data_IF_216412944427
#
_entry.id   IF_216412944427
#
_cell.length_a   1.000
_cell.length_b   1.000
_cell.length_c   1.000
_cell.angle_alpha   90.00
_cell.angle_beta   90.00
_cell.angle_gamma   90.00
#
_symmetry.space_group_name_H-M   'P 1'
#
loop_
_entity.id
_entity.type
_entity.pdbx_description
1 polymer ?
#
# COMPACT_ATOMS: atom_id res chain seq x y z
N UNK A 1 -7.60 -15.86 -2.04
CA UNK A 1 -5.78 -16.60 -2.08
C UNK A 1 -6.43 -17.73 -1.84
N UNK A 2 -6.68 -18.38 -0.58
CA UNK A 2 -7.19 -19.76 0.34
C UNK A 2 -7.85 -20.94 -1.16
N UNK A 3 -8.64 -20.61 -2.13
CA UNK A 3 -8.97 -21.01 -3.10
C UNK A 3 -8.22 -21.68 -4.09
N UNK A 4 -7.31 -21.00 -4.43
CA UNK A 4 -6.06 -20.99 -5.38
C UNK A 4 -5.05 -21.86 -4.71
N UNK A 5 -4.83 -21.81 -3.47
CA UNK A 5 -3.76 -22.93 -2.55
C UNK A 5 -4.15 -23.77 -2.36
N UNK A 6 -5.21 -24.17 -2.33
CA UNK A 6 -6.50 -25.38 -1.74
C UNK A 6 -5.99 -26.63 -3.24
N UNK A 7 -6.06 -25.68 -4.71
CA UNK A 7 -6.17 -26.16 -5.49
C UNK A 7 -5.01 -27.17 -5.82
N UNK A 8 -3.77 -25.94 -5.55
CA UNK A 8 -2.40 -26.32 -5.80
C UNK A 8 -1.57 -27.41 -5.22
N UNK A 9 -1.74 -27.15 -3.66
CA UNK A 9 -0.79 -27.38 -2.29
C UNK A 9 -1.03 -29.10 -2.58
N UNK A 10 -1.62 -30.20 -3.41
CA UNK A 10 -1.78 -31.27 -3.57
C UNK A 10 -0.30 -31.76 -4.50
N UNK A 11 0.00 -31.13 -5.40
CA UNK A 11 0.76 -30.86 -6.74
C UNK A 11 1.84 -30.41 -6.25
N UNK A 12 2.11 -29.46 -4.80
CA UNK A 12 3.56 -29.16 -4.41
C UNK A 12 4.60 -29.97 -4.53
N UNK A 13 6.05 -29.29 -5.33
CA UNK A 13 6.99 -30.78 -4.76
C UNK A 13 7.54 -30.34 -3.67
N UNK A 14 8.12 -31.58 -2.90
CA UNK A 14 8.84 -31.19 -2.26
C UNK A 14 9.81 -29.95 -2.23
N UNK A 15 10.23 -29.48 -1.27
CA UNK A 15 11.19 -28.08 -0.89
C UNK A 15 10.99 -27.27 -1.93
N UNK A 16 9.71 -27.35 -2.63
CA UNK A 16 9.62 -25.87 -3.23
C UNK A 16 9.25 -24.61 -2.43
N UNK A 17 9.07 -23.55 -3.05
CA UNK A 17 9.00 -22.42 -2.11
C UNK A 17 7.57 -21.51 -2.72
N UNK A 18 6.18 -21.37 -2.35
CA UNK A 18 5.26 -21.00 -2.44
C UNK A 18 5.63 -19.35 -1.86
N UNK A 19 5.31 -18.27 -2.91
CA UNK A 19 5.26 -17.01 -2.33
C UNK A 19 3.87 -16.24 -3.40
N UNK A 20 3.36 -15.07 -2.35
CA UNK A 20 2.31 -14.45 -3.07
C UNK A 20 3.18 -13.08 -3.36
N UNK A 21 1.87 -11.89 -3.83
CA UNK A 21 2.52 -10.50 -4.12
C UNK A 21 1.45 -10.03 -3.80
N UNK A 22 0.62 -10.41 -2.94
CA UNK A 22 -0.74 -9.84 -2.28
C UNK A 22 -0.40 -8.06 -1.18
N UNK A 23 -1.31 -7.46 -1.35
CA UNK A 23 -1.30 -6.21 -0.40
C UNK A 23 -1.00 -6.10 0.65
N UNK A 24 -1.69 -7.26 1.40
CA UNK A 24 -2.23 -7.59 2.77
C UNK A 24 -1.17 -8.71 3.20
N UNK A 25 -0.90 -9.21 4.46
CA UNK A 25 -0.18 -10.30 4.69
C UNK A 25 -1.06 -11.12 5.77
N UNK A 26 -1.16 -10.26 6.67
CA UNK A 26 -2.39 -10.75 8.12
C UNK A 26 -3.06 -11.75 7.45
N UNK A 27 -4.41 -11.45 6.76
CA UNK A 27 -5.12 -12.23 5.96
C UNK A 27 -4.73 -13.42 5.01
N UNK A 28 -3.78 -12.48 4.20
CA UNK A 28 -3.05 -13.87 3.61
C UNK A 28 -1.89 -15.10 4.00
N UNK A 29 -1.32 -14.80 5.37
CA UNK A 29 -0.94 -16.11 5.78
C UNK A 29 -2.15 -16.77 6.75
N UNK A 30 -3.55 -16.17 7.37
CA UNK A 30 -4.33 -16.92 8.21
C UNK A 30 -4.97 -17.78 7.15
N UNK A 31 -5.19 -17.62 5.63
CA UNK A 31 -6.04 -18.22 4.73
C UNK A 31 -4.78 -19.05 4.08
N UNK A 32 -3.75 -19.19 4.03
CA UNK A 32 -2.66 -19.65 2.97
C UNK A 32 -1.82 -20.90 4.23
N UNK A 33 -1.25 -20.23 5.05
CA UNK A 33 -0.14 -20.98 6.08
C UNK A 33 -1.06 -22.18 6.28
N UNK A 34 -2.05 -22.56 7.34
CA UNK A 34 -2.87 -23.64 7.44
C UNK A 34 -2.74 -24.78 6.40
N UNK A 35 -2.57 -24.56 4.83
CA UNK A 35 -3.18 -25.36 3.82
C UNK A 35 -1.43 -25.91 3.39
N UNK A 36 -0.32 -25.24 3.33
CA UNK A 36 1.09 -25.44 3.45
C UNK A 36 1.22 -27.17 3.35
N UNK A 37 2.24 -27.83 2.55
CA UNK A 37 2.30 -29.02 3.29
C UNK A 37 3.66 -28.88 3.90
N UNK A 38 3.89 -29.92 4.57
CA UNK A 38 5.22 -30.07 5.56
C UNK A 38 6.42 -29.74 5.16
N UNK A 39 6.51 -30.74 3.61
CA UNK A 39 7.63 -30.36 2.82
C UNK A 39 7.70 -28.78 2.21
N UNK A 40 6.89 -28.06 1.90
CA UNK A 40 6.90 -26.85 1.26
C UNK A 40 7.18 -25.44 2.24
N UNK A 41 7.88 -24.72 1.78
CA UNK A 41 8.08 -23.21 2.18
C UNK A 41 7.34 -22.29 1.79
N UNK A 42 6.79 -21.44 2.74
CA UNK A 42 5.93 -20.48 2.21
C UNK A 42 6.72 -18.97 2.85
N UNK A 43 6.66 -18.19 1.87
CA UNK A 43 7.49 -16.96 2.09
C UNK A 43 6.33 -15.84 1.55
N UNK A 44 5.49 -15.45 2.31
CA UNK A 44 4.72 -13.97 1.31
C UNK A 44 5.66 -13.12 1.16
N UNK A 45 5.20 -11.98 0.67
CA UNK A 45 5.89 -10.99 -0.10
C UNK A 45 5.03 -10.12 -0.87
N UNK A 46 5.31 -8.53 -0.47
CA UNK A 46 4.69 -7.55 -1.21
C UNK A 46 5.30 -6.92 -1.57
N UNK A 47 5.59 -6.52 -3.65
CA UNK A 47 6.58 -6.07 -3.88
C UNK A 47 5.24 -4.61 -4.07
N UNK A 48 6.27 -3.47 -3.33
CA UNK A 48 5.65 -2.04 -3.44
C UNK A 48 5.60 -1.53 -4.78
N UNK A 49 5.19 -1.89 -6.10
CA UNK A 49 5.33 -1.65 -7.36
C UNK A 49 3.91 -1.99 -8.02
N UNK A 50 3.84 -1.01 -8.95
CA UNK A 50 2.07 -0.71 -9.85
C UNK A 50 2.31 0.69 -10.45
N UNK A 51 1.11 0.13 -10.74
CA UNK A 51 0.39 1.51 -11.34
C UNK A 51 -1.05 1.76 -10.99
N UNK A 52 -2.08 2.42 -11.33
CA UNK A 52 -3.36 2.78 -11.21
C UNK A 52 -3.96 1.88 -12.22
N UNK A 53 -3.53 1.07 -13.07
CA UNK A 53 -3.63 0.48 -13.82
C UNK A 53 -3.77 -1.11 -13.68
N UNK A 54 -4.57 -1.75 -14.37
CA UNK A 54 -4.77 -3.38 -13.96
C UNK A 54 -4.41 -4.48 -15.28
N UNK A 55 -4.09 -5.87 -14.94
CA UNK A 55 -3.62 -6.45 -16.29
C UNK A 55 -2.58 -6.77 -16.02
N UNK A 56 -2.28 -7.65 -17.35
CA UNK A 56 -0.76 -7.89 -17.64
C UNK A 56 -0.47 -7.36 -18.56
N UNK A 57 -1.14 -6.10 -19.21
CA UNK A 57 -0.32 -5.08 -20.07
C UNK A 57 -0.25 -4.15 -19.64
N UNK A 58 -0.30 -3.62 -18.23
CA UNK A 58 0.47 -2.71 -17.48
C UNK A 58 1.49 -3.08 -16.65
N UNK A 59 2.58 -4.10 -17.44
CA UNK A 59 3.24 -4.44 -16.79
C UNK A 59 4.85 -4.39 -17.95
N UNK A 60 5.78 -3.52 -17.14
CA UNK A 60 6.49 -3.36 -18.16
C UNK A 60 7.90 -3.58 -17.40
N UNK A 61 9.28 -3.91 -17.95
CA UNK A 61 10.58 -4.35 -17.85
C UNK A 61 11.21 -3.89 -16.10
N UNK A 62 11.44 -2.79 -16.17
CA UNK A 62 11.57 -1.92 -14.54
C UNK A 62 10.93 -1.65 -13.79
N UNK A 63 9.44 -2.22 -13.93
CA UNK A 63 8.38 -1.89 -13.02
C UNK A 63 9.41 -2.45 -11.04
N UNK A 64 9.69 -3.25 -11.29
CA UNK A 64 10.80 -3.04 -9.83
C UNK A 64 12.18 -2.59 -9.44
N UNK A 65 12.48 -1.97 -10.60
CA UNK A 65 13.48 -1.18 -9.98
C UNK A 65 13.69 -0.28 -9.19
N UNK A 66 14.11 -0.45 -8.22
CA UNK A 66 14.38 0.40 -6.99
C UNK A 66 13.24 0.71 -6.28
N UNK A 67 12.04 -0.54 -6.34
CA UNK A 67 10.76 -0.41 -5.56
C UNK A 67 11.68 -1.17 -4.20
N UNK A 68 10.60 -1.06 -3.21
CA UNK A 68 11.10 -2.14 -2.53
C UNK A 68 9.59 -2.99 -2.24
N UNK A 69 10.39 -4.40 -2.44
CA UNK A 69 9.75 -6.02 -2.21
C UNK A 69 9.81 -5.90 -0.36
N UNK A 70 9.05 -6.39 0.20
CA UNK A 70 9.03 -6.73 1.86
C UNK A 70 8.76 -7.95 1.88
N UNK A 71 9.62 -8.80 2.63
CA UNK A 71 9.31 -10.45 2.41
C UNK A 71 8.50 -10.43 4.11
N UNK A 72 7.72 -11.47 4.32
CA UNK A 72 7.11 -11.75 5.64
C UNK A 72 7.50 -13.17 6.03
N UNK A 73 8.52 -13.73 6.53
CA UNK A 73 8.87 -14.84 6.78
C UNK A 73 8.17 -15.65 7.89
N UNK A 74 7.60 -16.82 7.52
CA UNK A 74 6.49 -18.15 8.32
C UNK A 74 6.93 -19.03 9.45
N UNK A 75 6.67 -19.47 10.22
CA UNK A 75 7.24 -20.63 10.50
C UNK A 75 7.26 -21.59 9.35
N UNK A 76 6.57 -21.57 8.45
CA UNK A 76 7.27 -22.28 7.43
C UNK A 76 7.77 -22.02 6.53
N UNK A 77 8.56 -20.99 6.90
CA UNK A 77 9.96 -20.28 5.75
C UNK A 77 11.22 -20.38 6.33
N UNK A 78 11.74 -21.70 5.20
CA UNK A 78 13.21 -21.65 5.58
C UNK A 78 14.24 -20.84 5.45
N UNK A 79 15.06 -20.30 5.74
CA UNK A 79 16.41 -19.48 5.92
C UNK A 79 16.82 -19.27 4.44
N UNK A 80 17.17 -20.81 3.76
CA UNK A 80 17.32 -20.90 2.18
C UNK A 80 16.54 -20.43 1.49
N UNK A 81 15.09 -20.52 1.56
CA UNK A 81 14.03 -20.50 0.94
C UNK A 81 13.66 -18.75 1.60
N UNK A 82 13.85 -17.89 2.47
CA UNK A 82 14.00 -16.65 2.11
C UNK A 82 14.76 -16.17 1.55
N UNK A 83 16.30 -16.43 1.78
CA UNK A 83 17.37 -16.41 0.48
C UNK A 83 16.88 -16.49 -0.79
N UNK A 84 16.38 -17.09 -0.86
CA UNK A 84 16.07 -17.66 -2.17
C UNK A 84 15.61 -16.53 -3.43
N UNK A 85 14.26 -16.44 -2.69
CA UNK A 85 13.31 -15.00 -2.64
C UNK A 85 13.79 -13.88 -2.88
N UNK A 86 14.51 -13.60 -1.69
CA UNK A 86 15.44 -12.58 -1.37
C UNK A 86 16.34 -12.02 -3.10
N UNK A 87 17.38 -12.99 -3.16
CA UNK A 87 17.75 -13.22 -4.54
C UNK A 87 16.98 -12.62 -5.54
N UNK A 88 15.89 -13.60 -5.69
CA UNK A 88 14.82 -13.34 -6.99
C UNK A 88 14.18 -11.55 -7.10
N UNK A 89 14.07 -11.43 -5.94
CA UNK A 89 13.31 -9.94 -5.89
C UNK A 89 14.98 -8.83 -6.25
N UNK A 90 15.90 -9.39 -5.92
CA UNK A 90 16.68 -8.31 -5.77
C UNK A 90 17.16 -8.49 -7.27
N UNK A 91 17.12 -9.52 -8.03
CA UNK A 91 17.82 -9.83 -9.15
C UNK A 91 17.05 -8.88 -10.33
N UNK A 92 15.44 -8.64 -9.82
CA UNK A 92 14.97 -8.09 -10.87
C UNK A 92 15.02 -6.25 -10.56
N UNK A 93 16.03 -6.30 -9.61
CA UNK A 93 16.09 -4.49 -9.42
C UNK A 93 15.60 -4.16 -7.89
N UNK A 94 14.66 -4.77 -7.45
CA UNK A 94 14.24 -4.61 -6.50
C UNK A 94 15.27 -4.57 -5.14
N UNK A 95 14.63 -3.74 -3.73
CA UNK A 95 15.07 -3.38 -2.81
C UNK A 95 14.24 -4.72 -1.94
N UNK A 96 14.75 -5.58 -1.48
CA UNK A 96 14.42 -6.33 -0.02
C UNK A 96 14.37 -5.74 1.14
N UNK A 97 13.22 -6.05 1.79
CA UNK A 97 13.76 -5.84 3.10
C UNK A 97 12.69 -7.53 3.95
N UNK A 98 12.80 -7.14 5.42
CA UNK A 98 12.15 -8.38 6.17
C UNK A 98 10.68 -7.60 7.43
N UNK A 99 9.92 -7.85 7.39
CA UNK A 99 9.07 -7.36 8.70
C UNK A 99 8.23 -8.34 9.16
N UNK A 100 7.71 -8.77 10.58
CA UNK A 100 6.36 -9.58 10.87
C UNK A 100 5.26 -9.10 9.78
N UNK A 101 3.93 -9.55 9.91
CA UNK A 101 2.61 -9.62 8.94
C UNK A 101 1.78 -8.10 10.08
N UNK A 102 2.20 -8.13 10.99
CA UNK A 102 1.21 -6.95 12.13
C UNK A 102 2.12 -5.79 11.16
N UNK A 103 3.31 -5.22 11.84
CA UNK A 103 4.18 -4.94 11.08
C UNK A 103 3.60 -3.85 10.00
N UNK A 104 4.18 -5.10 9.01
CA UNK A 104 3.91 -4.65 7.26
C UNK A 104 2.45 -4.30 7.25
N UNK A 105 1.59 -4.63 7.78
CA UNK A 105 -0.53 -4.29 7.44
C UNK A 105 -0.18 -2.83 8.19
N UNK A 106 0.30 -2.53 9.70
CA UNK A 106 0.07 -1.45 9.89
C UNK A 106 0.76 -0.48 9.03
N UNK A 107 2.29 -0.72 8.69
CA UNK A 107 3.20 0.40 7.56
C UNK A 107 2.15 0.52 6.42
N UNK A 108 1.55 -0.32 5.75
CA UNK A 108 0.47 -0.36 4.31
C UNK A 108 -0.47 0.75 4.76
N UNK A 109 -1.43 0.70 5.87
CA UNK A 109 -2.03 1.34 6.67
C UNK A 109 -1.87 3.07 6.38
N UNK A 110 -0.49 3.05 7.07
CA UNK A 110 -0.35 4.42 6.63
C UNK A 110 0.53 5.66 5.48
N UNK A 111 1.07 4.18 5.14
CA UNK A 111 1.94 4.43 3.71
C UNK A 111 0.81 4.67 2.68
N UNK A 112 -0.11 3.76 2.20
CA UNK A 112 -0.48 3.41 1.32
C UNK A 112 -2.52 3.38 1.28
N UNK A 113 -2.60 2.52 2.34
CA UNK A 113 -3.95 2.08 2.31
C UNK A 113 -5.11 3.39 2.70
N UNK A 114 -5.02 4.18 3.79
CA UNK A 114 -5.56 5.52 4.22
C UNK A 114 -5.43 6.61 2.97
N UNK A 115 -3.72 6.67 2.69
CA UNK A 115 -4.16 7.72 1.15
C UNK A 115 -4.95 7.84 0.51
N UNK A 116 -5.15 6.50 -0.11
CA UNK A 116 -6.00 6.38 -1.32
C UNK A 116 -7.35 6.24 -0.86
N UNK A 117 -7.90 5.80 0.81
CA UNK A 117 -9.16 6.03 0.91
C UNK A 117 -9.41 7.24 1.17
N UNK A 118 -8.32 8.43 1.48
CA UNK A 118 -8.76 9.74 1.32
C UNK A 118 -8.63 10.30 0.30
N UNK A 119 -7.97 10.10 -0.94
CA UNK A 119 -8.08 9.99 -2.26
C UNK A 119 -9.42 9.77 -2.64
N UNK A 120 -10.07 8.85 -2.32
CA UNK A 120 -11.67 8.48 -2.64
C UNK A 120 -12.60 9.40 -1.95
N UNK A 121 -12.36 9.71 -1.09
CA UNK A 121 -13.12 10.44 -0.28
C UNK A 121 -13.15 11.95 -0.83
N UNK A 122 -12.11 12.09 -1.33
CA UNK A 122 -11.54 13.38 -1.55
C UNK A 122 -12.49 13.95 -2.98
N UNK A 123 -12.28 13.21 -3.83
CA UNK A 123 -13.48 12.93 -5.25
C UNK A 123 -14.85 13.03 -5.10
N UNK A 124 -15.14 11.81 -3.99
CA UNK A 124 -16.43 11.94 -3.70
C UNK A 124 -17.30 13.10 -3.21
N UNK A 125 -16.28 14.00 -2.02
CA UNK A 125 -16.76 15.40 -1.52
C UNK A 125 -16.58 16.51 -2.60
N UNK A 126 -16.04 16.27 -3.70
CA UNK A 126 -15.78 17.20 -4.90
C UNK A 126 -17.32 17.05 -5.61
N UNK A 127 -17.77 16.00 -5.97
CA UNK A 127 -18.76 15.23 -6.89
C UNK A 127 -20.12 15.53 -6.01
N UNK A 128 -20.36 15.54 -4.19
CA UNK A 128 -21.32 15.73 -3.35
C UNK A 128 -21.70 17.25 -3.17
N UNK A 129 -20.84 18.15 -3.73
CA UNK A 129 -21.26 19.33 -3.72
C UNK A 129 -22.08 19.93 -4.74
N UNK A 130 -23.01 20.25 -4.48
CA UNK A 130 -24.17 20.76 -4.93
C UNK A 130 -24.28 22.08 -5.81
N UNK A 131 -23.02 23.21 -5.43
CA UNK A 131 -22.46 24.36 -5.23
C UNK A 131 -21.47 24.54 -6.52
N UNK A 132 -20.88 23.47 -6.52
CA UNK A 132 -19.49 22.74 -7.21
C UNK A 132 -20.11 22.28 -8.30
N UNK A 133 -20.18 22.70 -9.66
CA UNK A 133 -20.68 21.44 -10.66
C UNK A 133 -19.38 20.81 -11.05
N UNK A 134 -19.41 19.19 -12.11
CA UNK A 134 -18.44 18.55 -12.51
C UNK A 134 -17.41 19.01 -12.98
N UNK A 135 -18.11 19.90 -14.24
CA UNK A 135 -17.58 20.75 -14.97
C UNK A 135 -16.49 21.82 -14.30
N UNK A 136 -16.65 22.58 -13.40
CA UNK A 136 -16.09 23.26 -12.44
C UNK A 136 -14.85 22.34 -11.65
N UNK A 137 -15.26 21.23 -10.97
CA UNK A 137 -14.07 20.62 -10.76
C UNK A 137 -13.20 19.91 -11.87
N UNK A 138 -13.63 19.49 -12.89
CA UNK A 138 -13.11 19.17 -13.80
C UNK A 138 -11.69 20.50 -14.77
N UNK A 139 -12.80 21.78 -15.15
CA UNK A 139 -12.09 22.53 -15.62
C UNK A 139 -10.99 23.24 -14.42
N UNK A 140 -11.44 23.33 -13.12
CA UNK A 140 -10.38 23.90 -12.00
C UNK A 140 -9.39 23.15 -11.73
N UNK A 141 -9.20 21.90 -11.38
CA UNK A 141 -8.22 20.70 -11.17
C UNK A 141 -7.36 20.89 -11.50
N UNK A 142 -6.26 22.08 -10.25
CA UNK A 142 -4.99 21.98 -10.22
C UNK A 142 -4.18 21.39 -10.30
N UNK A 143 -2.45 21.13 -10.43
CA UNK A 143 -1.87 19.93 -10.18
C UNK A 143 -2.11 19.49 -8.82
N UNK A 144 -2.26 20.13 -7.85
CA UNK A 144 -2.50 19.73 -6.31
C UNK A 144 -3.88 18.75 -6.09
N UNK A 145 -4.59 19.09 -6.57
CA UNK A 145 -6.20 18.04 -6.59
C UNK A 145 -5.63 16.73 -7.81
N UNK A 146 -5.35 16.93 -8.94
CA UNK A 146 -4.89 15.61 -9.77
C UNK A 146 -3.58 15.14 -9.17
N UNK A 147 -3.25 15.59 -8.69
CA UNK A 147 -2.01 14.72 -8.36
C UNK A 147 -2.27 13.78 -6.80
N UNK A 148 -2.87 14.60 -6.20
CA UNK A 148 -3.18 13.99 -5.12
C UNK A 148 -4.72 12.98 -5.28
N UNK A 149 -5.17 13.18 -6.65
CA UNK A 149 -6.50 12.32 -6.61
C UNK A 149 -6.39 11.34 -7.78
N UNK A 150 -4.72 11.10 -8.18
CA UNK A 150 -4.41 10.27 -9.07
C UNK A 150 -4.50 8.91 -8.68
N UNK A 151 -4.39 7.98 -7.50
CA UNK A 151 -4.73 7.10 -7.09
C UNK A 151 -6.12 6.70 -6.59
N UNK A 152 -6.89 7.68 -6.66
CA UNK A 152 -8.26 7.28 -6.92
C UNK A 152 -8.89 6.43 -8.17
N UNK A 153 -7.73 6.70 -9.03
CA UNK A 153 -8.74 5.79 -10.51
C UNK A 153 -8.08 4.28 -10.49
N UNK A 154 -7.51 3.86 -9.27
CA UNK A 154 -7.33 2.77 -9.04
C UNK A 154 -8.44 1.34 -8.90
N UNK A 155 -8.37 0.28 -9.30
CA UNK A 155 -9.49 -0.85 -9.40
C UNK A 155 -9.94 -0.60 -8.05
N UNK A 156 -11.29 -0.33 -8.01
CA UNK A 156 -12.34 -0.43 -6.75
C UNK A 156 -12.60 -1.76 -6.12
N UNK A 157 -12.36 -2.92 -7.04
CA UNK A 157 -12.78 -4.12 -6.32
C UNK A 157 -11.43 -4.33 -5.31
N UNK A 158 -10.23 -4.54 -5.75
CA UNK A 158 -8.84 -4.62 -5.35
C UNK A 158 -9.10 -3.74 -4.11
N UNK A 159 -9.18 -2.37 -4.14
CA UNK A 159 -8.99 -1.42 -3.05
C UNK A 159 -10.26 -2.34 -1.41
N UNK A 160 -11.07 -2.33 -2.66
CA UNK A 160 -12.38 -3.12 -1.48
C UNK A 160 -11.95 -3.80 -0.44
N UNK A 161 -10.97 -5.18 -0.92
CA UNK A 161 -10.87 -6.26 -0.78
C UNK A 161 -9.60 -5.93 -0.04
N UNK A 162 -8.54 -5.38 -0.09
CA UNK A 162 -7.55 -4.38 0.73
C UNK A 162 -8.35 -3.70 1.95
N UNK A 163 -9.63 -2.72 1.81
CA UNK A 163 -9.49 -2.46 2.86
C UNK A 163 -9.96 -3.13 3.79
N UNK A 164 -11.15 -4.45 3.38
CA UNK A 164 -11.74 -5.19 4.50
C UNK A 164 -10.16 -6.53 4.70
N UNK A 165 -9.40 -6.61 4.12
CA UNK A 165 -8.78 -7.81 4.86
C UNK A 165 -7.35 -7.25 5.81
N UNK A 166 -7.11 -5.56 5.41
CA UNK A 166 -6.47 -4.48 6.80
C UNK A 166 -7.08 -3.95 7.15
N UNK A 167 -8.70 -4.92 7.73
CA UNK A 167 -9.35 -3.62 8.26
C UNK A 167 -8.87 -3.23 10.10
N UNK A 168 -8.33 -3.68 10.72
CA UNK A 168 -8.10 -3.81 12.07
C UNK A 168 -6.91 -2.36 11.77
N UNK A 169 -6.21 -1.85 11.13
CA UNK A 169 -4.79 -1.26 11.07
C UNK A 169 -4.93 -0.28 10.35
N UNK A 170 -6.14 0.00 9.47
CA UNK A 170 -6.49 0.58 8.36
C UNK A 170 -7.66 1.86 9.19
N UNK A 171 -8.76 1.16 10.37
CA UNK A 171 -9.26 1.87 11.12
C UNK A 171 -8.61 2.40 12.08
N UNK A 172 -7.79 1.99 13.10
CA UNK A 172 -6.40 2.50 13.88
C UNK A 172 -6.24 4.14 13.10
N UNK A 173 -5.41 3.96 11.85
CA UNK A 173 -4.74 4.56 11.43
C UNK A 173 -5.91 5.95 11.05
N UNK A 174 -6.64 5.59 9.91
CA UNK A 174 -7.91 6.43 10.21
C UNK A 174 -8.43 7.22 11.13
N UNK A 175 -9.06 6.58 12.44
CA UNK A 175 -9.33 7.29 13.46
C UNK A 175 -7.96 8.25 13.78
N UNK A 176 -6.50 8.22 14.00
CA UNK A 176 -5.91 9.15 14.16
C UNK A 176 -5.79 10.33 13.56
N UNK A 177 -5.25 9.91 11.98
CA UNK A 177 -6.25 10.90 10.77
C UNK A 177 -7.11 12.01 10.73
N UNK A 178 -8.21 11.20 11.57
CA UNK A 178 -9.59 12.14 11.75
C UNK A 178 -9.24 13.12 13.15
N UNK A 179 -9.07 12.33 13.97
CA UNK A 179 -8.80 13.53 15.04
C UNK A 179 -7.50 14.38 14.79
N UNK A 180 -6.33 14.23 14.03
CA UNK A 180 -5.66 15.39 13.65
C UNK A 180 -6.54 16.33 12.53
N UNK A 181 -7.28 16.09 12.19
CA UNK A 181 -8.62 16.41 10.86
C UNK A 181 -9.08 17.72 11.58
N UNK A 182 -9.73 16.73 12.67
CA UNK A 182 -10.67 17.77 13.46
C UNK A 182 -9.35 18.79 14.69
N UNK A 183 -8.55 18.61 14.80
CA UNK A 183 -7.56 19.37 15.54
C UNK A 183 -7.00 20.53 14.74
N UNK A 184 -7.53 19.72 13.66
CA UNK A 184 -6.68 21.51 12.28
C UNK A 184 -8.08 22.43 11.91
N UNK A 185 -9.03 21.64 11.31
CA UNK A 185 -10.71 22.06 11.37
C UNK A 185 -10.64 23.34 12.30
N UNK A 186 -10.34 22.44 14.07
CA UNK A 186 -10.62 23.56 14.80
C UNK A 186 -9.59 25.02 14.88
N UNK A 187 -8.52 24.88 14.92
CA UNK A 187 -7.37 25.84 14.49
C UNK A 187 -7.97 26.79 13.67
N UNK A 188 -8.29 26.30 12.44
CA UNK A 188 -9.04 27.30 11.46
C UNK A 188 -9.85 28.06 12.01
N UNK A 189 -11.03 27.23 12.63
CA UNK A 189 -12.17 27.78 13.30
C UNK A 189 -11.87 28.95 14.32
N UNK A 190 -10.97 28.77 14.71
CA UNK A 190 -10.38 30.08 16.02
C UNK A 190 -9.66 30.37 15.63
N UNK A 191 -8.82 30.57 14.25
CA UNK A 191 -7.57 31.60 13.79
C UNK A 191 -6.24 31.78 14.35
N UNK A 192 -6.27 30.35 14.84
CA UNK A 192 -4.85 29.89 15.58
C UNK A 192 -3.92 29.22 14.10
N UNK A 193 -3.21 30.83 13.43
CA UNK A 193 -2.55 30.48 12.66
C UNK A 193 -1.13 30.04 13.19
N UNK A 194 -0.69 30.33 14.76
CA UNK A 194 0.21 29.67 15.12
C UNK A 194 0.51 28.38 14.74
N UNK A 195 -0.38 27.75 15.82
CA UNK A 195 -0.76 26.19 15.31
C UNK A 195 -0.39 26.01 13.98
N UNK A 196 -1.52 26.40 13.03
CA UNK A 196 -1.20 26.22 11.51
C UNK A 196 0.33 26.07 10.94
N UNK A 197 0.45 26.96 11.35
CA UNK A 197 2.02 27.23 10.64
C UNK A 197 3.06 26.03 11.70
N UNK A 198 3.12 25.93 12.78
CA UNK A 198 3.86 24.83 13.50
C UNK A 198 3.71 23.85 12.64
N UNK A 199 2.34 23.11 12.92
CA UNK A 199 1.59 22.11 12.30
C UNK A 199 2.47 21.73 11.11
N UNK A 200 2.44 22.65 10.01
CA UNK A 200 2.90 22.56 8.57
C UNK A 200 4.60 22.64 8.32
N UNK A 201 4.80 23.55 9.31
CA UNK A 201 6.66 23.92 9.57
C UNK A 201 7.25 21.87 9.64
N UNK A 202 6.26 21.62 10.45
CA UNK A 202 6.92 20.31 10.91
C UNK A 202 6.72 18.82 9.99
N UNK A 203 5.42 18.66 9.40
CA UNK A 203 5.38 18.28 8.41
C UNK A 203 5.86 17.95 7.50
N UNK A 204 6.25 19.21 6.35
CA UNK A 204 7.40 19.97 5.66
C UNK A 204 9.03 19.07 5.79
N UNK A 205 9.13 19.32 6.97
CA UNK A 205 10.07 18.81 7.57
C UNK A 205 10.59 17.55 7.20
N UNK A 206 9.67 16.97 7.07
CA UNK A 206 9.57 15.32 7.37
C UNK A 206 9.30 14.61 6.07
N UNK A 207 8.17 15.43 5.07
CA UNK A 207 8.35 15.66 3.59
C UNK A 207 9.57 15.42 2.88
N UNK A 208 10.43 16.35 3.26
CA UNK A 208 11.36 16.74 2.55
C UNK A 208 12.84 15.69 2.99
N UNK A 209 12.53 14.59 4.06
CA UNK A 209 13.21 13.79 4.45
C UNK A 209 13.07 12.88 3.38
N UNK A 210 11.82 12.66 3.07
CA UNK A 210 11.12 11.35 2.11
C UNK A 210 11.75 11.60 1.03
N UNK A 211 11.71 12.70 -0.04
CA UNK A 211 12.41 13.31 -1.04
C UNK A 211 13.93 13.07 -0.90
N UNK A 212 14.76 13.42 0.18
CA UNK A 212 16.19 13.55 0.55
C UNK A 212 16.30 11.90 0.61
N UNK A 213 15.84 10.76 0.91
CA UNK A 213 15.99 9.35 0.55
C UNK A 213 15.91 8.73 -0.78
N UNK A 214 15.53 9.36 -1.53
CA UNK A 214 15.23 9.45 -3.15
C UNK A 214 13.74 8.05 -3.15
N UNK A 215 12.90 8.46 -2.55
CA UNK A 215 11.51 7.32 -2.62
C UNK A 215 10.30 8.52 -3.89
N UNK A 216 11.33 9.23 -4.20
CA UNK A 216 10.15 10.33 -5.15
C UNK A 216 10.53 9.90 -6.40
N UNK A 217 11.10 9.36 -6.89
CA UNK A 217 11.30 8.40 -8.40
C UNK A 217 10.33 8.37 -9.28
N UNK A 218 9.81 8.70 -9.74
CA UNK A 218 8.39 8.37 -11.22
C UNK A 218 9.02 7.46 -11.82
N UNK A 219 7.80 6.56 -11.85
CA UNK A 219 8.43 5.72 -12.94
C UNK A 219 8.64 6.74 -14.18
N UNK A 220 9.65 6.06 -15.20
CA UNK A 220 10.01 6.53 -16.50
C UNK A 220 8.78 6.51 -17.14
N UNK A 221 8.30 8.20 -17.60
CA UNK A 221 7.25 8.10 -18.86
C UNK A 221 6.94 6.97 -19.66
#
# INVERSE_FOLDING_TARGET
MREVVEQIAPYLKKGATLSDVGSVKRAVLDDVEPLIPQDVNFVPAHPLAGTEHSGPESGFSSLFENRWCILVPTASSTPKAVERLTRLWAGMGALVDQMDADHHDLVLAVTSHTPHLIAYTMVGVADDLSRVTDKEVINYSAAGFRDFTRIASSDPTMWRDVFLANKEATLEILGRFTEELFSLQRAIRTDDGKRLFDYFTRTRAIRRGILEAGQDTEAPD
#
